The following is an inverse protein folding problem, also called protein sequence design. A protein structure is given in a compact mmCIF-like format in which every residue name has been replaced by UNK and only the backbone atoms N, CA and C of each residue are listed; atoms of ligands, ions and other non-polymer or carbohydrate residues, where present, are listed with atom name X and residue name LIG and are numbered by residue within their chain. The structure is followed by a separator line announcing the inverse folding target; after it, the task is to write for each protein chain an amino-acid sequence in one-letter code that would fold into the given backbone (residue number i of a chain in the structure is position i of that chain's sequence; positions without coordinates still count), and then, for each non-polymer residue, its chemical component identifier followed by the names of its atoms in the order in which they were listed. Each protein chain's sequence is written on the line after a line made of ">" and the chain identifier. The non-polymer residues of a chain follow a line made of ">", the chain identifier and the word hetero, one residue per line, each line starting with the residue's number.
data_IF_745087233224
#
_entry.id   IF_745087233224
#
_cell.length_a   1.000
_cell.length_b   1.000
_cell.length_c   1.000
_cell.angle_alpha   90.00
_cell.angle_beta   90.00
_cell.angle_gamma   90.00
#
_symmetry.space_group_name_H-M   'P 1'
#
loop_
_entity.id
_entity.type
_entity.pdbx_description
1 polymer ?
#
# COMPACT_ATOMS: atom_id res chain seq x y z
N UNK A 1 5.63 14.11 -22.77
CA UNK A 1 5.26 12.49 -23.04
C UNK A 1 4.94 11.88 -21.92
N UNK A 2 3.72 12.66 -21.35
CA UNK A 2 2.91 12.13 -20.18
C UNK A 2 2.07 11.34 -19.99
N UNK A 3 1.44 11.20 -21.29
CA UNK A 3 0.08 10.47 -21.27
C UNK A 3 0.63 8.75 -21.48
N UNK A 4 1.97 8.48 -22.10
CA UNK A 4 2.01 6.58 -22.16
C UNK A 4 2.07 6.60 -20.47
N UNK A 5 3.16 7.14 -19.77
CA UNK A 5 3.69 6.95 -18.59
C UNK A 5 2.18 6.60 -17.43
N UNK A 6 1.10 7.38 -17.35
CA UNK A 6 0.23 7.60 -17.09
C UNK A 6 -0.65 6.12 -17.04
N UNK A 7 -0.86 6.52 -18.80
CA UNK A 7 -1.34 4.73 -18.98
C UNK A 7 -1.60 3.45 -18.77
N UNK A 8 0.71 3.65 -18.35
CA UNK A 8 1.62 2.38 -17.87
C UNK A 8 1.59 1.86 -16.81
N UNK A 9 1.05 2.67 -15.66
CA UNK A 9 1.14 2.98 -14.29
C UNK A 9 -0.90 2.39 -14.15
N UNK A 10 -1.08 3.00 -14.98
CA UNK A 10 -2.75 2.29 -14.58
C UNK A 10 -3.22 1.13 -14.76
N UNK A 11 -2.55 0.42 -15.72
CA UNK A 11 -2.81 -1.14 -16.42
C UNK A 11 -1.97 -1.70 -15.77
N UNK A 12 -0.48 -1.13 -15.07
CA UNK A 12 0.17 -2.17 -14.28
C UNK A 12 -0.39 -2.46 -13.16
N UNK A 13 -0.84 -1.28 -12.09
CA UNK A 13 -2.15 -1.65 -11.17
C UNK A 13 -3.04 -2.61 -11.73
N UNK A 14 -4.00 -2.41 -12.86
CA UNK A 14 -4.64 -3.56 -12.87
C UNK A 14 -4.75 -4.57 -13.45
N UNK A 15 -3.46 -5.17 -13.51
CA UNK A 15 -2.33 -6.65 -13.77
C UNK A 15 -2.43 -6.63 -12.27
N UNK A 16 -1.70 -6.58 -11.40
CA UNK A 16 -1.62 -7.00 -10.05
C UNK A 16 -2.91 -7.12 -9.45
N UNK A 17 -3.46 -6.31 -8.86
CA UNK A 17 -4.88 -6.79 -8.49
C UNK A 17 -5.48 -7.92 -9.10
N UNK A 18 -5.34 -8.05 -10.04
CA UNK A 18 -6.08 -9.24 -10.78
C UNK A 18 -5.77 -10.19 -10.57
N UNK A 19 -4.19 -10.45 -10.58
CA UNK A 19 -3.51 -11.39 -10.17
C UNK A 19 -3.18 -11.46 -8.89
N UNK A 20 -3.41 -11.26 -7.95
CA UNK A 20 -3.46 -10.85 -6.21
C UNK A 20 -5.09 -11.29 -5.98
N UNK A 21 -6.10 -11.23 -6.77
CA UNK A 21 -7.41 -11.76 -6.33
C UNK A 21 -8.00 -10.51 -5.40
N UNK A 22 -7.43 -9.00 -5.72
CA UNK A 22 -7.05 -7.99 -5.65
C UNK A 22 -8.43 -7.35 -5.44
N UNK A 23 -9.61 -7.14 -4.77
CA UNK A 23 -11.01 -6.22 -4.71
C UNK A 23 -11.03 -4.71 -4.94
N UNK A 24 -10.85 -4.11 -5.87
CA UNK A 24 -10.72 -2.50 -5.46
C UNK A 24 -12.07 -2.19 -4.75
N UNK A 25 -11.63 -1.44 -3.80
CA UNK A 25 -12.45 -0.69 -2.89
C UNK A 25 -12.66 0.69 -3.19
N UNK A 26 -13.10 1.00 -4.30
CA UNK A 26 -13.51 2.44 -4.64
C UNK A 26 -14.15 3.52 -3.29
N UNK A 27 -15.39 2.70 -2.55
CA UNK A 27 -16.01 3.41 -1.37
C UNK A 27 -15.25 4.26 -0.34
N UNK A 28 -13.72 3.15 -0.06
CA UNK A 28 -12.63 4.10 0.27
C UNK A 28 -12.00 4.71 0.05
N UNK A 29 -11.83 5.07 -1.23
CA UNK A 29 -11.43 6.61 -1.85
C UNK A 29 -11.92 7.91 -1.03
N UNK A 30 -10.95 8.47 -0.57
CA UNK A 30 -11.23 10.09 -0.25
C UNK A 30 -11.79 10.16 1.43
N UNK A 31 -12.31 8.83 2.01
CA UNK A 31 -12.12 8.85 3.40
C UNK A 31 -10.78 8.97 3.91
N UNK A 32 -11.11 9.39 5.09
CA UNK A 32 -9.55 9.56 6.09
C UNK A 32 -10.23 8.79 7.46
N UNK A 33 -9.33 7.88 7.94
CA UNK A 33 -9.41 7.10 8.71
C UNK A 33 -8.20 7.33 10.16
N UNK A 34 -8.25 6.96 11.27
CA UNK A 34 -7.37 6.92 12.17
C UNK A 34 -7.35 5.38 13.08
N UNK A 35 -5.93 4.74 12.52
CA UNK A 35 -5.55 3.59 13.27
C UNK A 35 -5.85 3.90 14.98
N UNK A 36 -6.93 3.35 15.83
CA UNK A 36 -7.08 3.48 16.87
C UNK A 36 -6.13 2.72 18.18
N UNK A 37 -5.45 1.67 17.66
CA UNK A 37 -4.85 0.41 18.09
C UNK A 37 -2.72 0.93 17.53
N UNK A 38 -2.70 0.90 18.84
CA UNK A 38 -1.01 0.55 19.02
C UNK A 38 -1.13 -0.45 17.75
N UNK A 39 0.37 -0.07 16.94
CA UNK A 39 0.70 -1.21 15.73
C UNK A 39 2.32 -1.04 16.51
N UNK A 40 2.73 -2.31 16.07
CA UNK A 40 4.36 -2.77 16.33
C UNK A 40 4.97 -2.62 14.86
N UNK A 41 5.91 -2.06 14.36
CA UNK A 41 6.62 -2.34 13.17
C UNK A 41 7.67 -3.48 13.65
N UNK A 42 7.68 -4.77 13.01
CA UNK A 42 8.27 -5.73 12.99
C UNK A 42 9.28 -6.19 12.45
N UNK A 43 9.09 -5.93 10.76
CA UNK A 43 9.63 -5.79 9.49
C UNK A 43 9.79 -4.88 8.47
N UNK A 44 10.81 -4.40 8.18
CA UNK A 44 10.51 -3.47 7.23
C UNK A 44 11.71 -3.64 6.11
N UNK A 45 10.67 -3.48 4.42
CA UNK A 45 11.71 -3.61 3.27
C UNK A 45 11.87 -2.04 2.40
N UNK A 46 13.03 -1.39 1.63
CA UNK A 46 12.91 -0.73 1.08
C UNK A 46 12.98 -1.09 -0.28
N UNK A 47 12.72 -0.25 -1.03
CA UNK A 47 13.21 -0.63 -2.36
C UNK A 47 12.75 0.76 -3.24
N UNK A 48 13.38 0.70 -4.50
CA UNK A 48 13.51 1.89 -5.53
C UNK A 48 11.72 2.96 -4.95
N UNK A 49 10.64 1.91 -5.21
CA UNK A 49 9.20 2.60 -5.30
C UNK A 49 8.56 2.62 -3.92
N UNK A 50 9.51 2.71 -2.88
CA UNK A 50 9.31 3.39 -1.56
C UNK A 50 9.53 2.29 -0.78
N UNK A 51 8.88 1.95 0.50
CA UNK A 51 9.16 0.93 1.84
C UNK A 51 7.71 0.07 2.10
N UNK A 52 7.61 -1.40 2.13
CA UNK A 52 6.89 -2.09 2.61
C UNK A 52 7.46 -2.24 3.74
N UNK A 53 6.31 -2.37 4.61
CA UNK A 53 6.00 -2.69 6.18
C UNK A 53 5.20 -3.59 6.84
N UNK A 54 5.78 -4.47 7.91
CA UNK A 54 5.31 -5.45 8.40
C UNK A 54 4.74 -4.50 9.77
N UNK A 55 3.59 -4.91 9.92
CA UNK A 55 3.05 -4.41 11.25
C UNK A 55 1.81 -5.56 12.06
N UNK A 56 2.48 -5.84 13.85
CA UNK A 56 1.87 -6.14 14.53
C UNK A 56 1.20 -5.39 14.99
N UNK A 57 -0.94 -5.83 15.17
CA UNK A 57 -1.51 -5.12 16.18
C UNK A 57 -1.17 -6.24 17.36
N UNK A 58 -1.47 -5.37 18.48
CA UNK A 58 -2.01 -5.53 19.56
C UNK A 58 -2.77 -7.05 19.85
N UNK A 59 -3.70 -7.34 19.13
CA UNK A 59 -4.20 -8.38 18.88
C UNK A 59 -3.96 -9.92 18.78
N UNK A 60 -2.66 -9.99 17.90
CA UNK A 60 -1.65 -10.30 17.28
C UNK A 60 -1.91 -10.59 15.60
N UNK A 61 -2.47 -9.98 15.26
CA UNK A 61 -2.58 -9.75 13.74
C UNK A 61 -1.51 -9.14 13.53
N UNK A 62 -0.93 -9.82 12.34
CA UNK A 62 0.09 -9.54 11.14
C UNK A 62 -0.14 -9.27 10.23
N UNK A 63 0.04 -7.97 9.50
CA UNK A 63 0.04 -7.53 7.87
C UNK A 63 1.31 -7.00 7.32
N UNK A 64 0.89 -6.76 6.30
CA UNK A 64 2.27 -6.13 5.30
C UNK A 64 1.12 -4.42 4.61
N UNK A 65 1.79 -3.71 5.46
CA UNK A 65 1.29 -2.28 4.53
C UNK A 65 2.25 -1.91 3.45
N UNK A 66 2.09 -1.72 2.38
CA UNK A 66 2.99 -0.49 1.49
C UNK A 66 2.60 0.67 1.31
N UNK A 67 3.68 1.62 1.94
CA UNK A 67 3.85 2.61 1.64
C UNK A 67 4.31 2.92 0.53
N UNK A 68 3.78 3.74 -0.82
CA UNK A 68 3.76 4.08 -1.92
C UNK A 68 4.46 5.37 -2.18
N UNK A 69 5.71 6.14 -2.68
CA UNK A 69 5.52 7.87 -2.62
C UNK A 69 5.50 7.96 -1.49
N UNK A 70 6.36 7.59 -0.50
CA UNK A 70 6.51 8.33 0.89
C UNK A 70 8.24 8.39 1.35
N UNK A 71 8.61 9.90 0.62
CA UNK A 71 9.81 10.17 1.22
C UNK A 71 9.71 10.11 2.62
N UNK A 72 10.50 10.10 3.58
CA UNK A 72 10.94 9.54 5.25
C UNK A 72 12.17 10.37 5.44
N UNK A 73 11.89 11.82 5.16
CA UNK A 73 12.92 12.52 6.02
C UNK A 73 13.80 12.05 7.01
#
# INVERSE_FOLDING_TARGET
>A
MLYGEKLHKEISKLVDDIENGAKSRPDLIGQTGTITRTIEIIDATESEHGVSVRVSDNVGEVYWTDLQDVELD
#
